data_IF_665838942842
#
_entry.id   IF_665838942842
#
_cell.length_a   1.000
_cell.length_b   1.000
_cell.length_c   1.000
_cell.angle_alpha   90.00
_cell.angle_beta   90.00
_cell.angle_gamma   90.00
#
_symmetry.space_group_name_H-M   'P 1'
#
loop_
_entity.id
_entity.type
_entity.pdbx_description
1 polymer ?
#
# COMPACT_ATOMS: atom_id res chain seq x y z
N UNK A 1 11.63 15.64 -14.19
CA UNK A 1 11.60 16.40 -13.06
C UNK A 1 11.31 16.38 -11.48
N UNK A 2 11.79 16.50 -10.94
CA UNK A 2 11.36 15.99 -9.18
C UNK A 2 9.70 17.01 -9.49
N UNK A 3 8.80 16.45 -9.12
CA UNK A 3 8.16 17.45 -8.62
C UNK A 3 7.62 17.80 -7.10
N UNK A 4 8.21 18.52 -6.62
CA UNK A 4 7.77 19.41 -5.86
C UNK A 4 6.61 20.01 -5.40
N UNK A 5 6.28 19.34 -4.44
CA UNK A 5 4.56 19.23 -3.96
C UNK A 5 4.61 20.09 -2.69
N UNK A 6 4.62 21.29 -2.85
CA UNK A 6 4.64 22.75 -2.58
C UNK A 6 3.50 22.50 -1.42
N UNK A 7 3.64 21.96 -0.13
CA UNK A 7 2.64 21.82 1.45
C UNK A 7 3.98 21.22 2.51
N UNK A 8 3.14 21.39 3.83
CA UNK A 8 3.90 21.30 4.77
C UNK A 8 4.48 19.66 4.64
N UNK A 9 6.01 19.92 4.55
CA UNK A 9 6.28 18.49 4.14
C UNK A 9 6.69 18.23 5.31
N UNK A 10 6.06 16.59 5.30
CA UNK A 10 5.52 16.01 6.66
C UNK A 10 7.20 15.62 6.97
N UNK A 11 7.64 15.64 8.41
CA UNK A 11 9.15 14.81 8.70
C UNK A 11 9.50 13.70 8.77
N UNK A 12 8.06 12.79 8.74
CA UNK A 12 7.99 11.47 8.66
C UNK A 12 7.05 10.79 8.21
N UNK A 13 7.60 11.00 6.68
CA UNK A 13 6.34 10.07 6.37
C UNK A 13 7.00 8.41 5.66
N UNK A 14 6.14 7.44 4.76
CA UNK A 14 6.62 5.86 5.26
C UNK A 14 7.92 5.70 4.38
N UNK A 15 9.00 5.14 4.32
CA UNK A 15 9.97 5.07 3.67
C UNK A 15 10.19 3.84 3.16
N UNK A 16 10.45 3.59 1.58
CA UNK A 16 9.74 2.27 0.95
C UNK A 16 11.04 1.74 1.34
N UNK A 17 12.22 2.41 1.11
CA UNK A 17 13.57 1.63 1.14
C UNK A 17 13.43 0.16 2.17
N UNK A 18 13.07 0.40 3.39
CA UNK A 18 12.16 -0.46 4.31
C UNK A 18 11.96 -1.82 3.90
N UNK A 19 10.97 -1.97 2.37
CA UNK A 19 10.23 -2.85 2.16
C UNK A 19 11.09 -4.17 2.07
N UNK A 20 12.64 -4.12 1.88
CA UNK A 20 13.17 -5.41 2.02
C UNK A 20 14.31 -5.17 2.54
N UNK A 21 14.50 -6.54 3.30
CA UNK A 21 16.19 -6.33 3.71
C UNK A 21 17.38 -6.30 3.83
N UNK A 22 17.69 -5.59 2.22
CA UNK A 22 18.51 -5.19 1.58
C UNK A 22 19.16 -3.81 1.95
N UNK A 23 20.78 -3.39 2.07
CA UNK A 23 21.13 -2.23 1.84
C UNK A 23 21.16 -1.16 0.78
N UNK A 24 20.71 -1.58 0.08
CA UNK A 24 20.95 -0.84 -1.50
C UNK A 24 19.10 -0.14 -1.69
N UNK A 25 18.70 0.72 -2.11
CA UNK A 25 17.71 1.08 -2.37
C UNK A 25 17.07 0.25 -3.57
N UNK A 26 15.58 -0.27 -3.51
CA UNK A 26 14.75 -0.84 -4.82
C UNK A 26 15.05 -0.31 -5.92
N UNK A 27 15.23 -0.64 -6.82
CA UNK A 27 15.32 0.29 -8.54
C UNK A 27 14.19 -0.09 -8.97
N UNK A 28 13.75 0.97 -9.43
CA UNK A 28 12.60 1.63 -9.47
C UNK A 28 12.46 0.57 -11.30
N UNK A 29 11.87 -0.16 -11.58
CA UNK A 29 11.87 -0.69 -13.33
C UNK A 29 10.51 -0.12 -13.88
N UNK A 30 9.26 0.20 -13.79
CA UNK A 30 8.16 1.21 -14.17
C UNK A 30 7.96 1.80 -13.02
N UNK A 31 6.93 2.98 -13.91
CA UNK A 31 5.78 4.15 -12.80
C UNK A 31 4.36 3.78 -13.94
N UNK A 32 3.65 3.36 -13.09
CA UNK A 32 2.16 3.84 -13.69
C UNK A 32 1.12 5.06 -13.13
N UNK A 33 0.37 5.15 -13.89
CA UNK A 33 -0.41 5.55 -13.26
C UNK A 33 -2.04 5.20 -13.11
N UNK A 34 -2.84 5.40 -12.13
CA UNK A 34 -3.83 4.42 -11.74
C UNK A 34 -5.15 4.58 -11.94
N UNK A 35 -5.93 3.89 -12.30
CA UNK A 35 -7.46 4.68 -12.91
C UNK A 35 -8.29 4.99 -11.49
N UNK A 36 -8.99 5.96 -11.67
CA UNK A 36 -10.57 6.36 -10.36
C UNK A 36 -11.45 5.46 -10.45
N UNK A 37 -11.81 5.20 -9.45
CA UNK A 37 -13.15 4.70 -9.00
C UNK A 37 -13.94 5.58 -8.64
N UNK A 38 -14.49 5.33 -9.50
CA UNK A 38 -16.38 6.52 -9.57
C UNK A 38 -17.51 5.38 -8.69
N UNK A 39 -17.64 5.94 -7.40
CA UNK A 39 -19.09 5.78 -6.46
C UNK A 39 -20.24 5.64 -6.75
N UNK A 40 -20.45 6.71 -7.88
CA UNK A 40 -21.56 7.31 -8.56
C UNK A 40 -22.00 6.02 -9.35
N UNK A 41 -21.52 4.99 -9.67
CA UNK A 41 -21.94 4.24 -10.81
C UNK A 41 -22.23 2.80 -10.32
N UNK A 42 -23.08 2.50 -9.35
CA UNK A 42 -23.96 1.51 -9.19
C UNK A 42 -23.12 0.67 -7.94
N UNK A 43 -24.16 -0.17 -7.18
CA UNK A 43 -23.88 -0.48 -5.83
C UNK A 43 -22.17 -0.99 -4.94
N UNK A 44 -21.52 -1.54 -6.52
CA UNK A 44 -19.75 -1.85 -5.64
C UNK A 44 -18.82 -0.66 -6.27
N UNK A 45 -19.51 0.61 -6.74
CA UNK A 45 -18.76 1.27 -7.60
C UNK A 45 -18.62 1.10 -9.20
N UNK A 46 -17.86 1.75 -9.72
CA UNK A 46 -16.77 1.08 -11.61
C UNK A 46 -15.89 1.93 -11.67
N UNK A 47 -14.76 1.61 -12.25
CA UNK A 47 -13.71 1.89 -12.88
C UNK A 47 -13.84 3.23 -13.29
N UNK A 48 -13.14 4.90 -12.95
CA UNK A 48 -13.42 5.87 -13.33
C UNK A 48 -12.10 6.02 -14.22
N UNK A 49 -11.97 7.92 -14.11
CA UNK A 49 -10.72 7.84 -15.01
C UNK A 49 -9.44 7.95 -14.76
N UNK A 50 -8.46 7.91 -15.98
CA UNK A 50 -7.17 7.77 -15.76
C UNK A 50 -6.37 8.80 -14.31
N UNK A 51 -5.88 8.61 -13.28
CA UNK A 51 -5.65 10.00 -12.90
C UNK A 51 -4.46 10.42 -13.62
N UNK A 52 -4.56 11.81 -13.84
CA UNK A 52 -3.52 12.84 -14.30
C UNK A 52 -2.56 13.46 -13.14
N UNK A 53 -2.90 13.33 -12.01
CA UNK A 53 -2.34 13.65 -11.09
C UNK A 53 -2.15 13.32 -9.65
N UNK A 54 -0.85 12.75 -8.95
CA UNK A 54 0.17 13.30 -9.25
C UNK A 54 0.42 11.94 -10.48
N UNK A 55 1.24 12.24 -11.42
CA UNK A 55 2.05 11.93 -12.97
C UNK A 55 2.13 10.06 -12.75
N UNK A 56 2.53 9.79 -11.24
CA UNK A 56 2.81 8.89 -10.82
C UNK A 56 1.85 8.45 -9.69
N UNK A 57 0.96 7.02 -9.63
CA UNK A 57 0.67 6.30 -8.76
C UNK A 57 1.04 5.56 -8.50
N UNK A 58 1.72 4.53 -9.15
CA UNK A 58 1.84 3.07 -8.27
C UNK A 58 3.06 2.74 -9.39
N UNK A 59 4.40 2.67 -8.67
CA UNK A 59 5.78 2.43 -8.54
C UNK A 59 5.72 0.66 -8.79
N UNK A 60 6.58 0.05 -9.97
CA UNK A 60 7.51 -1.32 -9.61
C UNK A 60 8.74 -1.45 -9.21
N UNK A 61 8.93 -2.06 -8.14
CA UNK A 61 10.12 -2.04 -7.63
C UNK A 61 10.70 -3.54 -7.92
N UNK A 62 11.74 -3.37 -8.23
CA UNK A 62 12.35 -4.79 -8.43
C UNK A 62 12.53 -5.46 -7.13
N UNK A 63 11.89 -6.61 -7.45
CA UNK A 63 12.01 -7.81 -6.02
C UNK A 63 12.73 -8.77 -6.67
N UNK A 64 13.36 -9.64 -5.67
CA UNK A 64 14.04 -10.91 -5.79
C UNK A 64 12.79 -11.79 -5.26
N UNK A 65 12.50 -12.39 -5.94
CA UNK A 65 11.53 -13.64 -5.93
C UNK A 65 12.06 -14.99 -4.46
N UNK A 66 10.87 -14.94 -3.82
CA UNK A 66 11.30 -15.39 -2.30
C UNK A 66 11.84 -14.33 -0.79
N UNK A 67 12.40 -13.23 -1.46
CA UNK A 67 12.92 -12.30 -0.64
C UNK A 67 11.76 -11.50 0.87
N UNK A 68 12.04 -11.76 1.66
CA UNK A 68 11.10 -11.24 2.43
C UNK A 68 10.78 -10.04 2.14
N UNK A 69 9.22 -9.43 2.35
CA UNK A 69 8.66 -8.27 1.84
C UNK A 69 8.46 -7.34 3.75
N UNK A 70 8.97 -6.39 4.07
CA UNK A 70 8.25 -5.65 5.11
C UNK A 70 7.49 -4.55 4.74
N UNK A 71 6.89 -4.05 5.52
CA UNK A 71 6.61 -2.77 5.98
C UNK A 71 7.60 -1.50 5.65
N UNK A 72 7.07 -0.34 4.63
CA UNK A 72 7.43 0.93 4.86
C UNK A 72 7.93 1.38 6.38
N UNK A 73 9.14 1.75 6.55
CA UNK A 73 9.51 2.56 7.73
C UNK A 73 8.80 3.54 8.18
N UNK A 74 8.60 3.92 9.15
CA UNK A 74 7.92 5.03 9.83
C UNK A 74 8.89 5.43 11.16
N UNK A 75 8.93 6.82 11.45
CA UNK A 75 9.64 6.65 12.97
C UNK A 75 8.16 6.91 14.05
N UNK A 76 6.86 7.02 13.86
CA UNK A 76 5.76 7.45 14.67
C UNK A 76 4.69 6.42 14.73
N UNK A 77 4.71 5.71 15.55
CA UNK A 77 4.08 4.51 15.99
C UNK A 77 2.23 4.82 16.50
N UNK A 78 1.49 4.02 15.82
CA UNK A 78 -0.03 3.64 15.59
C UNK A 78 -0.34 3.53 16.84
N UNK A 79 0.49 2.06 17.68
CA UNK A 79 -0.04 2.37 18.72
C UNK A 79 1.09 1.81 19.71
N UNK A 80 1.34 1.85 20.98
CA UNK A 80 2.21 1.41 21.85
C UNK A 80 2.80 0.25 21.94
N UNK A 81 3.80 -0.04 21.86
CA UNK A 81 4.85 -1.30 21.58
C UNK A 81 5.22 -1.65 20.19
N UNK A 82 5.40 -0.25 19.57
CA UNK A 82 6.16 -0.38 18.10
C UNK A 82 5.27 -0.54 17.35
N UNK A 83 4.32 -0.47 17.29
CA UNK A 83 3.02 -0.94 15.39
C UNK A 83 2.99 0.38 15.24
N UNK A 84 3.37 0.38 13.88
CA UNK A 84 3.40 1.21 12.82
C UNK A 84 2.50 1.52 11.60
N UNK A 85 1.68 0.34 11.64
CA UNK A 85 0.79 0.02 10.36
C UNK A 85 -0.42 -0.39 10.33
N UNK A 86 -1.35 -0.29 10.51
CA UNK A 86 -2.62 -1.40 10.38
C UNK A 86 -3.04 -1.84 9.17
N UNK A 87 -3.31 -3.01 8.89
CA UNK A 87 -3.96 -3.73 7.80
C UNK A 87 -5.31 -3.56 7.77
N UNK A 88 -4.82 -2.98 6.65
CA UNK A 88 -6.76 -2.37 6.02
C UNK A 88 -7.45 -3.16 5.13
N UNK A 89 -6.54 -4.04 4.61
CA UNK A 89 -6.93 -5.47 3.62
C UNK A 89 -5.52 -5.96 3.27
N UNK A 90 -5.88 -7.33 3.43
CA UNK A 90 -4.66 -8.52 3.05
C UNK A 90 -5.14 -9.83 2.33
N UNK A 91 -4.88 -10.02 1.08
CA UNK A 91 -5.36 -11.24 0.24
C UNK A 91 -3.97 -12.08 0.26
N UNK A 92 -4.45 -13.36 -0.60
CA UNK A 92 -2.97 -14.01 -1.01
C UNK A 92 -1.67 -12.92 -1.91
N UNK A 93 -1.89 -12.18 -2.42
CA UNK A 93 -1.18 -11.06 -3.02
C UNK A 93 -1.21 -9.47 -3.27
N UNK A 94 -2.02 -9.32 -2.13
CA UNK A 94 -2.40 -7.84 -1.91
C UNK A 94 -2.76 -7.66 -0.34
N UNK A 95 -1.73 -6.31 0.05
CA UNK A 95 -2.15 -6.26 1.08
C UNK A 95 -2.10 -4.28 1.28
N UNK A 96 -3.14 -3.86 1.81
CA UNK A 96 -3.26 -2.74 1.77
C UNK A 96 -2.99 -2.17 3.52
N UNK A 97 -1.90 -0.78 3.94
CA UNK A 97 -1.41 -0.54 5.46
C UNK A 97 -1.98 0.94 5.79
N UNK A 98 -2.56 1.14 6.75
CA UNK A 98 -2.96 2.64 7.12
C UNK A 98 -2.00 2.91 8.30
N UNK A 99 -1.34 3.56 7.74
CA UNK A 99 -0.40 4.51 8.94
C UNK A 99 -1.12 5.51 9.87
N UNK A 100 -2.43 5.00 10.52
CA UNK A 100 -3.41 5.93 11.14
C UNK A 100 -3.72 4.53 12.28
N UNK A 101 -4.71 5.04 13.23
CA UNK A 101 -5.31 3.89 13.89
C UNK A 101 -7.04 3.51 13.06
N UNK A 102 -7.13 4.63 11.67
CA UNK A 102 -8.28 4.61 11.56
C UNK A 102 -8.84 3.22 10.38
N UNK A 103 -9.76 2.81 11.08
CA UNK A 103 -10.19 1.97 9.70
C UNK A 103 -10.90 2.42 8.23
N UNK A 104 -10.02 3.22 8.65
CA UNK A 104 -10.40 4.25 6.52
C UNK A 104 -8.59 4.30 6.49
N UNK A 105 -9.28 4.57 4.77
CA UNK A 105 -7.97 5.57 4.01
C UNK A 105 -8.32 6.79 3.96
N UNK A 106 -8.99 7.63 4.61
CA UNK A 106 -9.31 8.73 4.55
C UNK A 106 -8.24 9.98 4.90
N UNK A 107 -7.48 9.56 5.91
CA UNK A 107 -6.58 10.24 6.72
C UNK A 107 -5.42 9.33 6.71
N UNK A 108 -4.39 10.11 6.87
CA UNK A 108 -2.67 9.69 6.49
C UNK A 108 -2.18 9.30 5.49
N UNK A 109 -0.94 8.22 5.70
CA UNK A 109 -0.63 7.93 4.88
C UNK A 109 -1.41 6.34 4.38
N UNK A 110 -1.28 5.62 3.43
CA UNK A 110 -2.10 4.60 2.83
C UNK A 110 -0.72 3.61 1.82
N UNK A 111 0.02 2.75 2.12
CA UNK A 111 0.51 1.82 1.06
C UNK A 111 -0.58 0.79 0.70
N UNK A 112 -0.37 0.82 -0.17
CA UNK A 112 -0.80 -0.53 -1.02
C UNK A 112 0.29 -1.88 -1.91
N UNK A 113 0.42 -2.43 -1.50
CA UNK A 113 1.26 -3.72 -2.08
C UNK A 113 0.94 -4.59 -2.99
N UNK A 114 1.07 -5.36 -4.41
CA UNK A 114 0.54 -5.88 -4.91
C UNK A 114 2.15 -6.72 -5.20
N UNK A 115 1.35 -7.89 -5.91
CA UNK A 115 2.80 -9.08 -6.41
C UNK A 115 3.65 -9.41 -5.58
N UNK A 116 3.56 -9.89 -4.52
CA UNK A 116 4.05 -10.46 -3.51
C UNK A 116 2.96 -11.90 -3.11
N UNK A 117 3.90 -12.46 -2.36
CA UNK A 117 2.87 -14.04 -1.56
C UNK A 117 2.70 -13.46 -0.08
N UNK A 118 1.62 -12.96 0.42
CA UNK A 118 1.38 -12.26 1.57
C UNK A 118 1.28 -13.31 2.53
N UNK A 119 2.03 -13.33 4.21
CA UNK A 119 1.82 -14.32 4.74
C UNK A 119 0.49 -14.79 4.99
N UNK A 120 0.37 -16.37 4.95
CA UNK A 120 -1.27 -16.73 4.78
C UNK A 120 -1.77 -16.77 6.13
N UNK A 121 -1.37 -16.62 7.52
CA UNK A 121 -1.38 -16.37 9.19
C UNK A 121 -2.20 -14.87 8.81
N UNK A 122 -1.75 -13.82 8.11
CA UNK A 122 -1.63 -12.66 8.43
C UNK A 122 -2.91 -12.18 7.75
N UNK A 123 -2.77 -12.96 5.88
CA UNK A 123 -4.05 -13.11 5.30
C UNK A 123 -5.50 -13.79 6.30
N UNK A 124 -5.45 -14.86 6.96
CA UNK A 124 -6.36 -15.35 7.23
C UNK A 124 -6.99 -14.77 8.55
N UNK A 125 -5.87 -13.87 8.95
CA UNK A 125 -6.12 -12.84 10.59
C UNK A 125 -6.99 -12.08 10.22
N UNK A 126 -6.46 -11.10 9.26
CA UNK A 126 -7.33 -10.36 8.33
C UNK A 126 -8.94 -10.65 8.20
N UNK A 127 -8.66 -11.87 7.19
CA UNK A 127 -10.02 -12.48 7.04
C UNK A 127 -11.35 -12.27 7.89
N UNK A 128 -10.44 -12.95 9.37
CA UNK A 128 -11.57 -13.25 10.41
C UNK A 128 -12.10 -11.90 10.77
N UNK A 129 -11.00 -10.92 10.66
CA UNK A 129 -11.22 -10.06 11.68
C UNK A 129 -12.21 -9.19 10.68
N UNK A 130 -12.29 -8.96 9.53
CA UNK A 130 -13.43 -8.36 8.27
C UNK A 130 -14.93 -9.32 8.56
N UNK A 131 -14.66 -10.79 8.43
CA UNK A 131 -15.75 -11.44 8.89
C UNK A 131 -16.36 -10.74 10.26
N UNK A 132 -15.97 -10.79 11.14
CA UNK A 132 -16.33 -10.25 12.08
C UNK A 132 -16.89 -8.96 12.78
N UNK A 133 -16.19 -7.90 11.46
CA UNK A 133 -17.18 -6.78 11.44
C UNK A 133 -16.12 -5.27 11.59
N UNK A 134 -14.82 -5.80 11.49
CA UNK A 134 -13.37 -5.17 11.67
C UNK A 134 -13.56 -4.22 12.71
N UNK A 135 -14.28 -4.54 13.62
CA UNK A 135 -13.58 -3.86 14.90
C UNK A 135 -12.18 -4.08 15.81
N UNK A 136 -10.95 -4.56 15.38
CA UNK A 136 -10.21 -5.12 15.55
C UNK A 136 -9.28 -5.39 14.27
N UNK A 137 -8.50 -4.81 13.87
CA UNK A 137 -7.52 -4.87 12.63
C UNK A 137 -5.95 -5.69 12.58
N UNK A 138 -5.76 -6.43 12.26
CA UNK A 138 -4.24 -6.60 12.67
C UNK A 138 -3.31 -5.61 12.45
N UNK A 139 -2.04 -5.50 13.40
CA UNK A 139 -1.35 -4.04 13.40
C UNK A 139 -0.28 -4.63 13.55
N UNK A 140 0.85 -4.07 12.91
CA UNK A 140 2.09 -4.60 12.02
C UNK A 140 3.21 -3.79 12.94
N UNK A 141 4.45 -4.26 13.16
CA UNK A 141 5.88 -3.77 13.48
C UNK A 141 6.42 -3.73 12.10
N UNK A 142 7.89 -2.85 12.51
CA UNK A 142 8.96 -2.86 11.46
C UNK A 142 9.63 -4.20 11.96
N UNK A 143 10.33 -4.96 10.70
CA UNK A 143 11.05 -5.77 10.65
C UNK A 143 10.34 -7.38 11.14
N UNK A 144 9.33 -6.99 11.08
CA UNK A 144 8.40 -8.10 10.73
C UNK A 144 7.83 -8.89 9.03
N UNK A 145 7.80 -9.70 8.41
CA UNK A 145 7.98 -9.86 7.36
C UNK A 145 6.26 -9.98 7.13
N UNK A 146 5.93 -9.74 6.58
CA UNK A 146 4.18 -9.84 5.80
C UNK A 146 4.35 -10.79 5.01
N UNK A 147 4.66 -11.32 4.39
CA UNK A 147 5.03 -12.17 3.36
C UNK A 147 6.41 -12.20 2.36
N UNK A 148 6.93 -12.73 1.08
CA UNK A 148 7.59 -12.85 0.35
C UNK A 148 7.34 -12.25 -1.20
N UNK A 149 8.05 -11.79 -1.64
CA UNK A 149 8.38 -10.90 -2.98
C UNK A 149 7.83 -12.42 -4.09
N UNK A 150 6.86 -12.29 -4.94
CA UNK A 150 6.44 -13.47 -5.85
C UNK A 150 7.28 -13.17 -7.14
N UNK A 151 7.03 -13.47 -7.98
CA UNK A 151 7.99 -13.42 -9.51
C UNK A 151 7.74 -12.36 -9.99
N UNK A 152 8.42 -11.44 -10.45
CA UNK A 152 8.65 -9.57 -11.06
C UNK A 152 8.52 -8.98 -10.18
N UNK A 153 8.26 -8.03 -10.39
CA UNK A 153 8.31 -6.26 -9.57
C UNK A 153 6.98 -6.57 -8.13
N UNK A 154 7.72 -5.72 -7.17
CA UNK A 154 6.52 -5.32 -5.98
C UNK A 154 5.99 -4.25 -6.30
N UNK A 155 4.72 -4.12 -6.48
CA UNK A 155 4.06 -3.03 -7.11
C UNK A 155 3.76 -2.25 -5.63
N UNK A 156 3.66 -0.84 -5.75
CA UNK A 156 3.76 0.08 -4.74
C UNK A 156 3.11 0.95 -4.95
N UNK A 157 1.99 1.55 -4.36
CA UNK A 157 1.37 2.81 -4.67
C UNK A 157 1.22 3.68 -2.95
N UNK A 158 1.29 4.37 -3.37
CA UNK A 158 1.18 5.61 -1.51
C UNK A 158 0.39 6.47 -2.11
N UNK A 159 -1.01 6.65 -0.62
CA UNK A 159 -1.59 7.58 -0.71
C UNK A 159 -1.00 8.88 0.68
N UNK A 160 -1.04 10.06 0.25
CA UNK A 160 -0.98 11.02 1.68
C UNK A 160 -2.23 11.74 1.32
N UNK A 161 -3.45 12.31 2.36
CA UNK A 161 -4.31 12.94 2.89
C UNK A 161 -4.98 13.39 1.64
N UNK A 162 -5.64 12.37 0.95
CA UNK A 162 -6.52 12.68 -0.27
C UNK A 162 -6.27 12.34 -1.58
N UNK A 163 -6.97 12.17 -2.34
CA UNK A 163 -7.16 11.06 -3.36
C UNK A 163 -6.15 10.34 -3.75
N UNK A 164 -6.91 8.87 -3.54
CA UNK A 164 -7.80 8.00 -4.07
C UNK A 164 -8.72 7.36 -3.17
N UNK A 165 -9.84 7.09 -3.68
CA UNK A 165 -11.29 6.85 -2.80
C UNK A 165 -11.23 5.71 -1.94
N UNK A 166 -11.94 5.36 -0.95
CA UNK A 166 -12.25 4.68 -0.08
C UNK A 166 -13.42 3.76 -0.64
N UNK A 167 -13.70 2.54 -0.73
CA UNK A 167 -14.18 1.18 -0.25
C UNK A 167 -14.21 0.51 -0.70
N UNK A 168 -13.30 -0.35 0.11
CA UNK A 168 -12.70 -1.67 0.05
C UNK A 168 -13.42 -2.40 -0.90
N UNK A 169 -13.23 -2.91 -2.42
CA UNK A 169 -13.55 -4.27 -3.14
C UNK A 169 -12.89 -4.17 -4.84
N UNK A 170 -12.38 -2.82 -5.16
CA UNK A 170 -11.98 -2.85 -6.65
C UNK A 170 -10.94 -2.53 -6.77
N UNK A 171 -9.58 -3.61 -7.66
CA UNK A 171 -8.42 -4.15 -8.00
C UNK A 171 -8.34 -2.93 -8.94
N UNK A 172 -6.86 -2.29 -8.84
CA UNK A 172 -6.43 -0.93 -9.60
C UNK A 172 -5.47 -2.13 -10.96
N UNK A 173 -6.26 -2.19 -11.89
CA UNK A 173 -5.34 -2.17 -13.04
C UNK A 173 -4.62 -1.33 -13.54
N UNK A 174 -3.56 -1.07 -13.90
CA UNK A 174 -2.55 0.24 -14.24
C UNK A 174 -2.78 -0.54 -16.30
N UNK A 175 -2.41 1.06 -17.08
CA UNK A 175 -1.96 0.49 -18.44
C UNK A 175 -0.49 1.10 -18.42
N UNK A 176 0.37 0.10 -18.86
CA UNK A 176 1.83 0.90 -18.93
C UNK A 176 1.95 1.63 -20.17
N UNK A 177 2.70 2.63 -19.70
CA UNK A 177 3.85 3.26 -21.01
C UNK A 177 5.15 2.69 -20.63
N UNK A 178 5.66 2.00 -22.05
CA UNK A 178 7.11 2.00 -22.22
C UNK A 178 7.81 3.38 -22.48
N UNK A 179 8.94 3.64 -21.51
CA UNK A 179 9.69 4.55 -22.03
C UNK A 179 11.44 3.90 -22.39
#
# INVERSE_FOLDING_TARGET
TLIDKEGPVDGDPPQLSALFARSDAPSFSHTYQVYDWNWGCGEHGCRGALLQTPGVTLAALHAREGEPVFIPSRGRQIYAGGYKALVLYADATHITLGYTREDSVANGYVVHLANLCVDPNLAALYAASDAAGRASLPALREGEPIGVAALGDLLVAVRDRGTFLDRVRGWIGGRGSES
#
